data_IF_128497664741
#
_entry.id   IF_128497664741
#
_cell.length_a   1.000
_cell.length_b   1.000
_cell.length_c   1.000
_cell.angle_alpha   90.00
_cell.angle_beta   90.00
_cell.angle_gamma   90.00
#
_symmetry.space_group_name_H-M   'P 1'
#
loop_
_entity.id
_entity.type
_entity.pdbx_description
1 polymer ?
#
# COMPACT_ATOMS: atom_id res chain seq x y z
N UNK A 1 -10.54 -38.09 -45.69
CA UNK A 1 -10.53 -37.58 -43.96
C UNK A 1 -10.94 -36.21 -44.37
N UNK A 2 -11.69 -35.37 -45.26
CA UNK A 2 -12.62 -34.55 -45.24
C UNK A 2 -13.99 -33.77 -44.59
N UNK A 3 -14.67 -35.65 -44.43
CA UNK A 3 -16.22 -35.17 -44.08
C UNK A 3 -16.42 -34.97 -42.31
N UNK A 4 -15.22 -35.26 -41.67
CA UNK A 4 -15.19 -35.33 -40.66
C UNK A 4 -14.99 -34.24 -39.61
N UNK A 5 -14.32 -32.97 -40.66
CA UNK A 5 -14.25 -31.95 -39.62
C UNK A 5 -15.48 -30.64 -40.23
N UNK A 6 -16.51 -31.36 -41.04
CA UNK A 6 -17.43 -29.70 -41.26
C UNK A 6 -19.01 -30.06 -39.99
N UNK A 7 -18.57 -31.55 -39.63
CA UNK A 7 -19.79 -31.93 -38.57
C UNK A 7 -19.49 -31.26 -37.08
N UNK A 8 -18.56 -31.23 -36.99
CA UNK A 8 -18.58 -30.05 -35.62
C UNK A 8 -18.57 -29.19 -35.36
N UNK A 9 -18.49 -28.52 -36.86
CA UNK A 9 -18.45 -27.23 -36.63
C UNK A 9 -20.54 -26.42 -36.53
N UNK A 10 -21.29 -27.44 -37.16
CA UNK A 10 -22.76 -27.22 -37.46
C UNK A 10 -23.03 -27.28 -35.42
N UNK A 11 -22.47 -28.21 -35.14
CA UNK A 11 -22.69 -28.23 -33.49
C UNK A 11 -22.90 -27.59 -32.44
N UNK A 12 -21.93 -26.37 -32.70
CA UNK A 12 -21.45 -24.98 -32.19
C UNK A 12 -21.98 -23.90 -32.52
N UNK A 13 -22.79 -24.11 -33.48
CA UNK A 13 -24.14 -22.90 -34.29
C UNK A 13 -24.86 -23.05 -33.54
N UNK A 14 -25.37 -24.13 -32.71
CA UNK A 14 -27.02 -24.71 -32.32
C UNK A 14 -27.45 -24.26 -31.25
N UNK A 15 -25.91 -23.67 -30.49
CA UNK A 15 -26.16 -23.68 -28.48
C UNK A 15 -26.44 -21.88 -28.88
N UNK A 16 -26.41 -21.07 -29.72
CA UNK A 16 -26.38 -19.80 -29.55
C UNK A 16 -28.28 -19.04 -29.57
N UNK A 17 -28.82 -20.26 -29.92
CA UNK A 17 -30.26 -19.97 -30.61
C UNK A 17 -31.29 -19.84 -29.91
N UNK A 18 -31.80 -20.19 -28.90
CA UNK A 18 -32.14 -20.13 -27.40
C UNK A 18 -32.09 -19.13 -25.76
N UNK A 19 -31.20 -18.25 -25.89
CA UNK A 19 -31.96 -17.83 -24.78
C UNK A 19 -32.71 -16.32 -24.90
N UNK A 20 -34.01 -16.52 -25.02
CA UNK A 20 -35.18 -15.86 -24.69
C UNK A 20 -34.83 -14.40 -24.37
N UNK A 21 -35.59 -13.47 -25.25
CA UNK A 21 -35.67 -12.24 -24.38
C UNK A 21 -36.34 -12.02 -23.51
N UNK A 22 -35.68 -12.09 -22.21
CA UNK A 22 -36.54 -11.15 -21.17
C UNK A 22 -36.09 -9.81 -21.04
N UNK A 23 -37.45 -8.99 -21.35
CA UNK A 23 -36.86 -7.40 -20.70
C UNK A 23 -36.94 -7.12 -19.63
N UNK A 24 -35.18 -7.59 -18.87
CA UNK A 24 -34.28 -7.08 -18.23
C UNK A 24 -33.48 -5.59 -18.68
N UNK A 25 -35.02 -4.85 -17.98
CA UNK A 25 -34.23 -3.31 -17.95
C UNK A 25 -32.89 -3.46 -17.09
N UNK A 26 -31.98 -3.98 -17.15
CA UNK A 26 -30.65 -3.40 -16.85
C UNK A 26 -30.27 -1.90 -16.38
N UNK A 27 -30.90 -1.34 -15.80
CA UNK A 27 -29.87 0.21 -15.23
C UNK A 27 -28.25 -0.24 -15.36
N UNK A 28 -27.86 0.52 -16.28
CA UNK A 28 -26.67 1.01 -16.21
C UNK A 28 -25.98 1.15 -14.75
N UNK A 29 -25.48 0.11 -14.13
CA UNK A 29 -25.27 0.52 -12.39
C UNK A 29 -23.84 1.33 -13.00
N UNK A 30 -23.71 2.38 -13.21
CA UNK A 30 -22.25 3.30 -12.83
C UNK A 30 -21.69 2.84 -12.29
N UNK A 31 -21.32 1.66 -11.83
CA UNK A 31 -20.46 1.36 -10.82
C UNK A 31 -19.47 0.32 -10.98
N UNK A 32 -18.87 0.17 -12.37
CA UNK A 32 -17.33 -0.31 -12.63
C UNK A 32 -16.49 0.83 -12.65
N UNK A 33 -15.92 1.15 -11.18
CA UNK A 33 -14.89 1.52 -11.52
C UNK A 33 -13.83 0.54 -11.98
N UNK A 34 -13.36 1.26 -13.47
CA UNK A 34 -12.47 0.67 -14.23
C UNK A 34 -11.24 0.03 -13.37
N UNK A 35 -11.15 -0.83 -14.21
CA UNK A 35 -9.54 -1.95 -13.31
C UNK A 35 -8.43 -0.90 -13.24
N UNK A 36 -8.59 0.12 -14.24
CA UNK A 36 -7.70 0.96 -14.29
C UNK A 36 -7.48 2.31 -13.69
N UNK A 37 -8.87 2.60 -12.62
CA UNK A 37 -9.15 3.61 -11.97
C UNK A 37 -8.48 3.56 -10.51
N UNK A 38 -6.66 3.17 -10.90
CA UNK A 38 -6.31 3.82 -10.38
C UNK A 38 -6.33 5.07 -9.21
N UNK A 39 -7.00 5.77 -9.85
CA UNK A 39 -7.09 7.31 -9.79
C UNK A 39 -7.68 8.21 -8.68
N UNK A 40 -8.90 7.75 -7.81
CA UNK A 40 -9.53 8.12 -7.10
C UNK A 40 -10.06 7.76 -5.48
N UNK A 41 -9.17 6.49 -5.08
CA UNK A 41 -10.21 6.01 -3.90
C UNK A 41 -8.33 5.29 -3.20
N UNK A 42 -7.25 5.27 -4.00
CA UNK A 42 -6.21 4.97 -3.51
C UNK A 42 -6.06 6.09 -2.43
N UNK A 43 -6.92 6.46 -1.37
CA UNK A 43 -6.36 7.43 -0.55
C UNK A 43 -5.04 7.01 -0.06
N UNK A 44 -4.06 8.09 0.83
CA UNK A 44 -3.00 7.62 1.57
C UNK A 44 -3.17 6.89 2.16
N UNK A 45 -2.91 5.62 1.97
CA UNK A 45 -2.75 4.17 2.56
C UNK A 45 -2.26 3.25 1.91
N UNK A 46 -1.61 2.40 2.63
CA UNK A 46 -0.26 1.93 2.38
C UNK A 46 -0.54 0.65 0.97
N UNK A 47 0.38 0.42 0.39
CA UNK A 47 -0.08 -0.26 -0.82
C UNK A 47 -0.94 -1.99 -0.20
N UNK A 48 -1.42 -2.36 -1.52
CA UNK A 48 -2.41 -3.83 -1.57
C UNK A 48 -1.78 -5.08 -1.29
N UNK A 49 -1.47 -5.44 0.21
CA UNK A 49 -0.76 -6.20 0.85
C UNK A 49 -0.74 -6.49 2.06
N UNK A 50 -1.20 -5.58 3.01
CA UNK A 50 -1.45 -5.09 4.23
C UNK A 50 -2.76 -4.38 4.57
N UNK A 51 -3.53 -5.52 4.78
CA UNK A 51 -5.11 -5.27 5.84
C UNK A 51 -4.74 -4.51 7.00
N UNK A 52 -5.20 -4.19 7.64
CA UNK A 52 -4.97 -3.61 8.63
C UNK A 52 -5.23 -4.38 9.92
N UNK A 53 -4.35 -5.42 9.75
CA UNK A 53 -4.40 -5.72 11.14
C UNK A 53 -3.65 -5.03 12.04
N UNK A 54 -4.10 -5.10 13.58
CA UNK A 54 -3.56 -4.57 14.35
C UNK A 54 -2.21 -5.26 14.74
N UNK A 55 -1.15 -4.85 13.48
CA UNK A 55 -0.20 -5.66 14.00
C UNK A 55 0.70 -5.53 15.33
N UNK A 56 0.36 -6.86 16.01
CA UNK A 56 1.04 -6.57 17.62
C UNK A 56 1.96 -6.30 17.47
N UNK A 57 2.25 -4.76 17.81
CA UNK A 57 3.50 -3.65 18.63
C UNK A 57 4.06 -4.99 19.53
N UNK A 58 5.47 -5.70 18.89
CA UNK A 58 6.45 -6.26 19.58
C UNK A 58 6.95 -5.25 20.58
N UNK A 59 7.04 -5.17 21.73
CA UNK A 59 8.09 -5.01 22.68
C UNK A 59 9.12 -4.71 22.72
N UNK A 60 10.00 -4.41 22.45
CA UNK A 60 11.42 -3.76 23.11
C UNK A 60 11.51 -4.33 24.48
N UNK A 61 12.83 -5.44 24.58
CA UNK A 61 13.15 -5.49 26.60
C UNK A 61 13.09 -4.23 27.02
N UNK A 62 13.59 -3.16 26.32
CA UNK A 62 13.57 -1.90 27.17
C UNK A 62 12.16 -0.96 26.77
N UNK A 63 11.66 -1.37 26.42
CA UNK A 63 10.16 -1.25 26.46
C UNK A 63 9.20 -1.61 27.82
N UNK A 64 9.60 -2.83 27.50
CA UNK A 64 9.26 -3.83 28.52
C UNK A 64 9.52 -3.28 29.93
N UNK A 65 10.55 -3.32 30.19
CA UNK A 65 11.17 -2.76 31.49
C UNK A 65 10.54 -1.28 31.70
N UNK A 66 10.67 -0.59 30.89
CA UNK A 66 9.97 1.28 31.51
C UNK A 66 8.42 0.65 31.83
N UNK A 67 7.61 -0.22 31.16
CA UNK A 67 6.30 -0.15 30.94
C UNK A 67 6.08 -1.21 32.59
N UNK A 68 7.26 -2.03 32.61
CA UNK A 68 7.56 -2.90 34.62
C UNK A 68 7.78 -1.86 35.30
N UNK A 69 8.42 -0.43 34.96
CA UNK A 69 8.71 0.49 35.89
C UNK A 69 7.71 1.56 35.98
N UNK A 70 6.53 1.93 35.27
CA UNK A 70 5.54 2.71 35.80
C UNK A 70 4.39 1.44 36.38
N UNK A 71 3.93 0.55 36.26
CA UNK A 71 3.23 -0.79 36.62
C UNK A 71 4.37 -0.60 38.15
N UNK A 72 5.37 -0.37 38.59
CA UNK A 72 5.79 -0.91 39.97
C UNK A 72 5.44 0.52 41.37
N UNK A 73 5.19 1.92 39.75
CA UNK A 73 5.00 2.97 40.86
C UNK A 73 3.39 3.21 40.56
N UNK A 74 2.67 2.64 40.32
CA UNK A 74 1.25 2.69 39.76
C UNK A 74 0.29 1.30 40.34
N UNK A 75 0.92 0.13 40.32
CA UNK A 75 0.70 -1.10 41.09
C UNK A 75 1.66 -2.37 41.54
N UNK A 76 2.22 -2.06 42.69
CA UNK A 76 3.66 -2.80 42.73
C UNK A 76 3.35 -3.81 43.44
N UNK A 77 1.94 -4.28 43.81
CA UNK A 77 1.48 -5.91 43.42
C UNK A 77 1.58 -6.38 42.30
N UNK A 78 1.46 -5.83 40.96
CA UNK A 78 0.85 -6.61 40.15
C UNK A 78 2.23 -6.41 39.20
N UNK A 79 2.78 -5.57 39.63
CA UNK A 79 4.22 -5.59 38.81
C UNK A 79 5.31 -6.91 39.48
N UNK A 80 5.23 -6.83 41.11
CA UNK A 80 5.61 -7.91 41.54
C UNK A 80 5.08 -9.73 40.87
N UNK A 81 3.79 -9.33 41.16
CA UNK A 81 3.37 -10.90 40.13
C UNK A 81 3.74 -11.04 38.65
N UNK A 82 3.63 -9.61 37.78
CA UNK A 82 4.25 -9.71 36.59
C UNK A 82 5.81 -9.98 36.15
N UNK A 83 6.46 -9.60 36.97
CA UNK A 83 8.23 -10.11 37.35
C UNK A 83 8.17 -12.13 37.15
N UNK A 84 7.52 -12.07 37.94
CA UNK A 84 7.66 -13.96 38.12
C UNK A 84 6.87 -14.60 37.10
N UNK A 85 5.93 -13.56 36.23
CA UNK A 85 5.43 -14.44 35.26
C UNK A 85 5.98 -14.53 34.23
N UNK A 86 6.92 -13.04 34.35
CA UNK A 86 8.24 -13.32 32.92
C UNK A 86 8.61 -14.46 32.77
N UNK A 87 9.33 -15.20 33.82
CA UNK A 87 10.21 -16.10 34.01
C UNK A 87 9.37 -17.37 33.48
N UNK A 88 8.02 -18.01 33.97
CA UNK A 88 6.99 -18.80 34.35
C UNK A 88 6.18 -18.98 32.73
N UNK A 89 5.77 -17.89 32.19
CA UNK A 89 4.69 -17.91 31.15
C UNK A 89 5.06 -16.79 30.27
N UNK A 90 6.13 -16.49 29.27
CA UNK A 90 6.27 -15.32 28.56
C UNK A 90 4.59 -15.33 27.97
N UNK A 91 4.36 -15.83 27.51
CA UNK A 91 3.04 -15.36 26.76
C UNK A 91 1.59 -14.99 27.36
N UNK A 92 1.49 -15.53 28.99
CA UNK A 92 0.46 -15.22 30.00
C UNK A 92 1.75 -13.77 30.59
N UNK A 93 3.01 -13.09 30.66
CA UNK A 93 3.26 -11.96 30.55
C UNK A 93 2.66 -11.04 29.82
N UNK A 94 3.44 -11.52 28.26
CA UNK A 94 3.21 -10.57 27.53
C UNK A 94 1.52 -9.56 27.56
N UNK A 95 0.42 -10.78 28.00
CA UNK A 95 -0.70 -10.64 27.77
C UNK A 95 -1.27 -9.41 29.12
N UNK A 96 -1.03 -9.65 30.49
CA UNK A 96 -1.37 -9.06 31.42
C UNK A 96 -0.15 -8.24 31.39
N UNK A 97 0.77 -8.19 31.46
CA UNK A 97 1.62 -7.12 30.74
C UNK A 97 0.81 -5.57 29.93
N UNK A 98 0.39 -6.16 29.33
CA UNK A 98 -0.50 -4.81 27.99
C UNK A 98 -2.13 -4.38 29.05
N UNK A 99 -2.68 -5.50 29.43
CA UNK A 99 -3.37 -5.16 30.62
C UNK A 99 -3.15 -4.08 31.33
N UNK A 100 -2.57 -4.43 32.29
CA UNK A 100 -2.11 -3.59 33.70
C UNK A 100 -1.21 -2.48 32.99
N UNK A 101 -0.25 -2.78 32.01
CA UNK A 101 0.46 -1.51 31.60
C UNK A 101 -0.34 -0.73 30.59
N UNK A 102 -0.86 -0.79 30.37
CA UNK A 102 -2.33 -0.03 29.24
C UNK A 102 -1.33 1.36 28.83
N UNK A 103 -1.34 2.30 29.75
CA UNK A 103 -1.41 3.81 29.98
C UNK A 103 0.27 3.70 29.33
N UNK A 104 1.43 3.19 29.87
CA UNK A 104 2.41 3.36 29.36
C UNK A 104 3.17 2.43 27.69
N UNK A 105 2.23 1.47 27.72
CA UNK A 105 2.08 0.85 26.38
C UNK A 105 1.83 1.99 25.16
N UNK A 106 0.59 3.10 25.35
CA UNK A 106 -0.32 3.56 24.71
C UNK A 106 1.03 5.03 24.37
N UNK A 107 1.86 5.21 25.45
CA UNK A 107 2.86 6.64 25.60
C UNK A 107 3.63 5.74 24.97
N UNK A 108 4.54 4.74 24.67
CA UNK A 108 5.75 3.89 23.47
C UNK A 108 4.78 3.92 22.34
N UNK A 109 3.57 3.19 22.19
CA UNK A 109 3.07 3.62 20.60
C UNK A 109 2.86 5.03 20.28
N UNK A 110 2.23 5.66 21.20
CA UNK A 110 2.13 7.26 20.88
C UNK A 110 3.91 7.86 19.91
N UNK A 111 5.00 7.43 21.02
CA UNK A 111 6.29 8.15 20.99
C UNK A 111 6.38 7.18 19.49
N UNK A 112 6.29 6.19 19.14
CA UNK A 112 6.90 5.38 18.10
C UNK A 112 6.08 5.87 16.90
N UNK A 113 4.91 6.22 16.57
CA UNK A 113 4.09 6.55 15.74
C UNK A 113 4.60 7.85 15.36
N UNK A 114 4.71 8.55 16.40
CA UNK A 114 5.47 10.18 16.33
C UNK A 114 7.14 10.24 15.72
N UNK A 115 7.88 9.32 16.33
CA UNK A 115 9.45 8.92 15.86
C UNK A 115 8.82 8.68 14.36
N UNK A 116 8.00 7.51 13.79
CA UNK A 116 8.00 7.76 12.63
C UNK A 116 7.42 8.49 12.10
N UNK A 117 6.15 8.92 11.77
CA UNK A 117 5.59 10.44 11.17
C UNK A 117 7.06 11.68 10.93
N UNK A 118 7.67 11.81 12.40
CA UNK A 118 8.78 12.79 11.66
C UNK A 118 9.98 12.44 10.92
N UNK A 119 10.27 11.12 11.16
CA UNK A 119 11.37 10.38 9.49
C UNK A 119 10.90 10.49 9.03
N UNK A 120 9.66 10.28 8.40
CA UNK A 120 8.92 10.25 7.16
C UNK A 120 8.54 11.60 6.76
N UNK A 121 7.94 12.60 7.19
CA UNK A 121 8.17 13.78 6.95
C UNK A 121 9.98 14.27 6.84
N UNK A 122 10.85 14.01 7.38
CA UNK A 122 11.57 14.94 7.31
C UNK A 122 12.83 14.07 5.73
N UNK A 123 12.01 13.08 5.46
CA UNK A 123 12.62 12.56 4.24
C UNK A 123 11.76 12.90 3.33
N UNK A 124 10.32 13.53 3.18
CA UNK A 124 9.01 13.67 2.43
C UNK A 124 9.73 15.16 1.85
N UNK A 125 10.39 16.50 3.01
CA UNK A 125 10.80 17.13 2.97
C UNK A 125 12.12 17.56 2.00
N UNK A 126 13.23 16.50 2.23
CA UNK A 126 14.23 16.08 1.39
C UNK A 126 13.97 16.00 -0.09
N UNK A 127 13.19 15.33 -0.18
CA UNK A 127 12.67 14.66 -1.69
C UNK A 127 11.97 15.84 -2.06
N UNK A 128 11.18 16.51 -1.37
CA UNK A 128 10.72 17.57 -1.97
C UNK A 128 11.87 18.78 -2.59
N UNK A 129 12.46 19.03 -1.72
CA UNK A 129 13.55 19.90 -1.83
C UNK A 129 14.45 19.20 -3.01
N UNK A 130 14.49 18.27 -3.01
CA UNK A 130 15.54 17.88 -4.73
C UNK A 130 14.53 17.60 -5.90
N UNK A 131 12.95 17.30 -5.48
CA UNK A 131 12.58 16.82 -6.99
C UNK A 131 11.40 18.28 -7.36
N UNK A 132 11.09 18.83 -6.22
CA UNK A 132 10.53 20.38 -6.29
C UNK A 132 10.39 20.99 -5.64
N UNK A 133 11.77 22.01 -6.01
CA UNK A 133 12.93 22.99 -5.56
C UNK A 133 11.98 23.91 -4.92
N UNK A 134 10.99 24.53 -5.85
CA UNK A 134 9.99 25.67 -5.92
C UNK A 134 9.02 25.02 -4.63
N UNK A 135 8.37 24.60 -4.50
CA UNK A 135 7.66 23.84 -3.29
C UNK A 135 7.98 23.94 -1.97
N UNK A 136 9.33 23.43 -2.43
CA UNK A 136 10.24 23.25 -1.22
C UNK A 136 10.07 24.95 -0.52
N UNK A 137 11.04 25.37 -1.07
CA UNK A 137 11.18 27.48 -0.58
C UNK A 137 10.18 28.06 -0.32
N UNK A 138 8.88 28.04 -1.30
CA UNK A 138 7.62 28.30 -0.79
C UNK A 138 7.34 27.74 0.79
N UNK A 139 7.39 26.92 0.79
CA UNK A 139 7.01 26.08 2.25
C UNK A 139 8.02 26.90 2.87
N UNK A 140 9.25 26.50 2.94
CA UNK A 140 10.94 26.99 3.98
C UNK A 140 9.94 28.85 4.35
N UNK A 141 9.43 29.54 3.50
CA UNK A 141 9.42 30.73 3.80
C UNK A 141 8.16 30.68 4.53
N UNK A 142 7.00 30.25 4.70
CA UNK A 142 6.01 30.32 5.64
C UNK A 142 6.51 29.15 6.98
N UNK A 143 7.31 29.11 6.69
CA UNK A 143 7.79 28.10 8.34
C UNK A 143 8.21 29.19 9.26
N UNK A 144 9.11 30.73 8.77
CA UNK A 144 9.59 31.43 9.42
C UNK A 144 8.47 32.71 9.52
N UNK A 145 7.48 32.52 9.18
CA UNK A 145 6.26 33.85 9.19
C UNK A 145 5.17 33.44 9.97
N UNK A 146 4.60 32.12 9.87
CA UNK A 146 3.10 31.76 10.38
C UNK A 146 2.98 30.17 10.58
N UNK A 147 3.63 29.49 11.47
CA UNK A 147 3.25 28.59 11.82
C UNK A 147 2.19 27.46 11.35
N UNK A 148 1.28 28.54 11.63
CA UNK A 148 -0.78 27.73 10.71
C UNK A 148 -0.53 27.45 9.40
N UNK A 149 0.24 28.88 8.74
CA UNK A 149 0.19 28.80 6.63
C UNK A 149 0.85 27.66 6.89
N UNK A 150 2.17 27.77 7.23
CA UNK A 150 3.19 26.38 7.37
C UNK A 150 2.34 25.09 7.53
N UNK A 151 1.63 24.84 8.34
CA UNK A 151 1.09 23.55 8.87
C UNK A 151 -0.24 23.57 7.81
N UNK A 152 -0.74 24.70 6.91
CA UNK A 152 -1.64 24.36 5.98
C UNK A 152 -1.35 23.89 4.69
N UNK A 153 -0.05 24.69 4.04
CA UNK A 153 0.78 24.62 2.76
C UNK A 153 1.20 22.85 2.99
N UNK A 154 2.43 22.32 3.89
CA UNK A 154 2.75 21.45 4.24
C UNK A 154 1.55 20.66 3.86
N UNK A 155 0.22 20.27 4.68
CA UNK A 155 -0.96 19.29 4.35
C UNK A 155 -1.01 19.52 2.68
N UNK A 156 -1.32 20.92 1.90
CA UNK A 156 -1.60 20.67 0.59
C UNK A 156 -0.45 20.00 -0.01
N UNK A 157 0.72 20.23 0.02
CA UNK A 157 1.69 19.99 -0.46
C UNK A 157 1.57 18.27 -0.41
N UNK A 158 1.76 17.43 0.65
CA UNK A 158 1.43 16.45 0.90
C UNK A 158 0.29 15.95 0.15
N UNK A 159 -0.56 16.11 0.31
CA UNK A 159 -1.94 15.24 -0.70
C UNK A 159 -1.92 15.60 -1.92
N UNK A 160 -0.94 16.72 -2.60
CA UNK A 160 -0.45 16.87 -3.41
C UNK A 160 0.83 15.58 -4.15
N UNK A 161 1.72 15.61 -3.15
CA UNK A 161 3.06 15.11 -3.84
C UNK A 161 3.42 13.98 -3.01
N UNK A 162 2.54 13.12 -1.78
CA UNK A 162 2.60 12.17 -1.51
C UNK A 162 2.73 10.79 -2.19
N UNK A 163 1.92 10.40 -3.00
CA UNK A 163 2.08 9.45 -4.01
C UNK A 163 3.26 9.50 -4.54
N UNK A 164 3.69 10.39 -5.05
CA UNK A 164 5.01 10.26 -6.05
C UNK A 164 5.98 10.33 -4.84
N UNK A 165 6.27 10.77 -4.03
CA UNK A 165 7.27 10.70 -3.05
C UNK A 165 7.19 9.16 -2.37
N UNK A 166 6.08 8.14 -2.17
CA UNK A 166 5.86 7.02 -1.85
C UNK A 166 6.44 6.15 -3.39
N UNK A 167 6.28 6.35 -4.62
CA UNK A 167 6.58 5.90 -5.57
C UNK A 167 7.88 5.81 -5.96
N UNK A 168 8.38 7.11 -5.55
CA UNK A 168 10.17 7.47 -6.28
C UNK A 168 10.98 6.45 -5.00
N UNK A 169 10.27 5.97 -4.29
CA UNK A 169 10.93 4.75 -3.70
C UNK A 169 11.35 3.52 -4.18
N UNK A 170 9.53 3.16 -4.69
CA UNK A 170 9.60 1.84 -5.09
C UNK A 170 9.46 1.18 -6.35
N UNK A 171 9.55 2.62 -7.20
CA UNK A 171 9.22 2.35 -9.15
C UNK A 171 9.99 4.17 -9.06
N UNK A 172 10.60 4.69 -9.60
CA UNK A 172 11.16 5.72 -9.90
C UNK A 172 10.50 6.46 -11.15
N UNK A 173 10.51 5.73 -11.92
CA UNK A 173 9.84 5.45 -13.43
C UNK A 173 8.83 6.18 -13.16
N UNK A 174 7.40 5.60 -12.49
CA UNK A 174 5.94 5.82 -12.50
C UNK A 174 6.20 7.13 -11.48
N UNK A 175 7.27 7.64 -10.36
CA UNK A 175 7.54 8.69 -9.89
C UNK A 175 7.43 10.01 -11.03
N UNK A 176 8.29 9.61 -11.76
CA UNK A 176 8.52 10.79 -12.84
C UNK A 176 7.67 11.26 -13.31
N UNK A 177 7.01 9.75 -14.28
CA UNK A 177 5.95 10.40 -15.03
C UNK A 177 4.64 10.92 -14.32
N UNK A 178 4.22 10.54 -13.40
CA UNK A 178 3.21 11.55 -12.21
C UNK A 178 3.43 12.13 -11.86
N UNK A 179 5.08 13.03 -11.78
CA UNK A 179 5.74 14.43 -11.67
C UNK A 179 5.26 15.23 -13.00
N UNK A 180 5.26 14.55 -14.38
CA UNK A 180 5.27 15.33 -15.86
C UNK A 180 3.71 15.68 -15.88
N UNK A 181 3.05 14.41 -15.14
CA UNK A 181 1.36 15.22 -15.13
C UNK A 181 1.05 16.27 -14.27
N UNK A 182 1.70 15.87 -13.17
CA UNK A 182 1.22 16.96 -12.38
C UNK A 182 1.89 18.60 -13.29
N UNK A 183 2.83 18.50 -13.70
CA UNK A 183 3.16 19.85 -14.51
C UNK A 183 2.27 19.93 -15.73
N UNK A 184 2.20 19.11 -16.50
CA UNK A 184 0.92 19.51 -17.25
C UNK A 184 -0.49 19.79 -17.30
N UNK A 185 -1.02 19.12 -15.65
CA UNK A 185 -1.95 19.47 -15.23
C UNK A 185 -2.09 21.09 -15.41
N UNK A 186 -1.05 21.57 -14.42
CA UNK A 186 -0.71 23.09 -14.10
C UNK A 186 -0.95 23.98 -15.55
N UNK A 187 0.05 23.09 -16.14
CA UNK A 187 -0.10 24.09 -17.59
C UNK A 187 -1.64 24.37 -18.08
N UNK A 188 -2.10 23.08 -18.42
CA UNK A 188 -3.60 23.09 -18.60
C UNK A 188 -4.56 24.47 -17.90
N UNK A 189 -4.39 24.01 -16.66
CA UNK A 189 -5.35 24.85 -15.76
C UNK A 189 -4.97 26.12 -15.88
N UNK A 190 -3.69 26.86 -16.50
CA UNK A 190 -3.08 28.52 -16.61
C UNK A 190 -3.72 28.89 -17.95
N UNK A 191 -3.93 27.55 -19.00
CA UNK A 191 -4.26 27.70 -20.28
C UNK A 191 -5.37 27.92 -20.36
N UNK A 192 -6.49 27.48 -19.92
CA UNK A 192 -7.67 27.24 -19.52
C UNK A 192 -8.18 28.64 -18.87
N UNK A 193 -7.28 29.35 -18.03
CA UNK A 193 -7.94 30.50 -17.62
C UNK A 193 -7.15 31.77 -18.51
N UNK A 194 -6.03 31.56 -19.55
CA UNK A 194 -5.44 32.17 -20.80
C UNK A 194 -7.03 32.52 -21.30
N UNK A 195 -7.28 31.35 -21.73
CA UNK A 195 -8.14 31.17 -22.72
C UNK A 195 -9.77 32.11 -22.78
N UNK A 196 -10.04 31.97 -21.21
CA UNK A 196 -11.21 32.70 -20.60
C UNK A 196 -10.81 34.41 -20.55
N UNK A 197 -9.81 34.59 -20.37
CA UNK A 197 -9.66 36.00 -20.58
C UNK A 197 -8.53 36.91 -21.66
N UNK A 198 -8.73 35.94 -23.16
CA UNK A 198 -8.19 36.41 -24.16
C UNK A 198 -9.15 37.11 -25.12
N UNK A 199 -8.91 38.03 -25.92
CA UNK A 199 -9.88 39.55 -25.65
C UNK A 199 -9.59 39.05 -27.62
N UNK A 200 -9.02 38.10 -28.08
CA UNK A 200 -9.17 38.34 -29.33
C UNK A 200 -8.89 37.64 -29.84
N UNK A 201 -9.74 36.89 -30.81
CA UNK A 201 -10.02 35.22 -31.76
C UNK A 201 -8.63 34.37 -31.96
N UNK A 202 -8.21 35.02 -33.14
CA UNK A 202 -6.74 34.91 -33.06
C UNK A 202 -5.86 34.66 -32.01
N UNK A 203 -4.99 35.12 -30.75
CA UNK A 203 -4.82 34.84 -29.33
C UNK A 203 -5.20 33.22 -28.87
N UNK A 204 -7.43 33.55 -29.16
CA UNK A 204 -7.77 32.42 -28.79
C UNK A 204 -7.13 31.05 -29.42
N UNK A 205 -7.50 30.98 -30.38
CA UNK A 205 -6.53 30.07 -31.22
C UNK A 205 -5.44 29.31 -31.19
N UNK A 206 -4.66 30.38 -30.63
CA UNK A 206 -3.18 29.96 -30.79
C UNK A 206 -3.03 29.03 -29.29
N UNK A 207 -4.21 29.59 -28.14
CA UNK A 207 -4.04 29.21 -26.71
C UNK A 207 -4.74 27.94 -27.05
N UNK A 208 -5.59 27.65 -27.27
CA UNK A 208 -6.57 26.08 -27.74
C UNK A 208 -5.43 25.45 -28.66
N UNK A 209 -5.01 25.32 -29.34
CA UNK A 209 -3.89 24.88 -30.16
C UNK A 209 -2.93 24.37 -29.16
N UNK A 210 -2.20 25.10 -28.19
CA UNK A 210 -1.22 24.87 -27.12
C UNK A 210 -1.68 23.88 -26.14
N UNK A 211 -3.03 24.01 -26.19
CA UNK A 211 -4.15 23.35 -24.90
C UNK A 211 -4.12 22.27 -25.57
N UNK A 212 -4.53 21.78 -26.69
CA UNK A 212 -4.66 20.43 -27.52
C UNK A 212 -3.13 19.67 -27.29
N UNK A 213 -2.15 20.72 -27.56
CA UNK A 213 -0.53 19.67 -27.18
C UNK A 213 -0.55 19.45 -25.84
N UNK A 214 -0.75 19.73 -24.89
CA UNK A 214 -0.79 19.42 -23.37
C UNK A 214 -1.92 18.55 -23.15
N UNK A 215 -2.93 18.51 -23.58
CA UNK A 215 -4.19 17.51 -23.40
C UNK A 215 -3.45 15.67 -24.01
N UNK A 216 -2.78 15.95 -24.94
CA UNK A 216 -2.13 14.85 -26.28
C UNK A 216 -0.94 14.26 -25.22
N UNK A 217 0.01 15.38 -24.77
CA UNK A 217 1.01 14.51 -23.82
C UNK A 217 0.13 14.11 -22.47
N UNK A 218 -0.79 14.74 -21.74
CA UNK A 218 -1.32 14.40 -20.91
C UNK A 218 -1.78 12.69 -21.19
N UNK A 219 -2.16 12.88 -22.48
CA UNK A 219 -2.86 11.35 -22.87
C UNK A 219 -2.06 10.41 -22.74
N UNK A 220 -0.42 10.75 -23.57
CA UNK A 220 0.39 9.67 -23.50
C UNK A 220 0.68 9.24 -21.77
N UNK A 221 0.80 10.21 -21.43
CA UNK A 221 1.29 9.95 -19.98
C UNK A 221 0.61 9.22 -19.33
N UNK A 222 -0.76 9.11 -19.41
CA UNK A 222 -2.11 8.10 -18.78
C UNK A 222 -1.58 6.81 -19.37
N UNK A 223 -1.42 6.61 -20.89
CA UNK A 223 -1.07 5.41 -21.31
C UNK A 223 0.47 4.77 -20.75
N UNK A 224 0.85 5.63 -20.45
CA UNK A 224 2.81 5.01 -19.51
C UNK A 224 2.10 4.63 -18.44
N UNK A 225 1.60 5.73 -17.66
CA UNK A 225 0.97 5.25 -16.20
C UNK A 225 0.11 3.49 -15.98
N UNK A 226 -0.57 3.20 -17.35
CA UNK A 226 -1.40 1.76 -17.18
C UNK A 226 -0.31 0.80 -18.01
N UNK A 227 0.58 1.20 -18.96
CA UNK A 227 1.58 0.19 -18.65
C UNK A 227 2.72 -0.06 -17.40
N UNK A 228 2.71 0.83 -17.35
CA UNK A 228 3.93 0.15 -15.95
C UNK A 228 3.08 -0.42 -14.96
N UNK A 229 1.51 0.10 -14.55
CA UNK A 229 0.79 -0.85 -13.72
C UNK A 229 0.75 -2.44 -14.27
N UNK A 230 0.52 -2.19 -15.78
CA UNK A 230 0.75 -3.72 -16.58
C UNK A 230 1.76 -4.78 -16.27
N UNK A 231 2.68 -4.05 -16.68
CA UNK A 231 3.91 -4.38 -15.80
C UNK A 231 4.58 -5.08 -14.29
N UNK A 232 4.24 -4.02 -13.51
CA UNK A 232 3.94 -4.84 -12.23
C UNK A 232 3.05 -5.94 -11.73
N UNK A 233 2.30 -5.76 -12.42
CA UNK A 233 1.24 -7.09 -12.02
C UNK A 233 1.53 -8.01 -12.86
N UNK A 234 2.37 -7.99 -14.08
CA UNK A 234 2.98 -9.14 -14.71
C UNK A 234 3.89 -9.71 -13.68
N UNK A 235 4.88 -8.79 -13.23
CA UNK A 235 5.77 -9.51 -12.21
C UNK A 235 5.25 -10.11 -10.94
N UNK A 236 4.08 -9.51 -10.23
CA UNK A 236 3.72 -10.41 -9.25
C UNK A 236 2.91 -11.18 -9.34
N UNK A 237 2.71 -11.66 -10.54
CA UNK A 237 1.83 -13.05 -11.05
C UNK A 237 2.99 -13.93 -11.04
N UNK A 238 4.13 -13.19 -11.85
CA UNK A 238 5.13 -14.45 -12.12
C UNK A 238 5.58 -15.05 -10.30
N UNK A 239 5.76 -14.07 -9.56
CA UNK A 239 6.35 -14.27 -8.33
C UNK A 239 5.89 -14.90 -7.68
N UNK A 240 4.07 -14.81 -7.27
CA UNK A 240 2.96 -15.46 -6.93
C UNK A 240 2.97 -16.98 -7.62
N UNK A 241 3.05 -17.31 -8.64
CA UNK A 241 3.34 -18.80 -9.56
C UNK A 241 4.30 -19.35 -9.02
N UNK A 242 5.80 -18.71 -8.89
CA UNK A 242 6.27 -19.11 -8.26
C UNK A 242 6.89 -19.67 -7.00
N UNK A 243 5.89 -18.80 -5.86
CA UNK A 243 5.64 -19.34 -4.44
C UNK A 243 4.45 -20.50 -4.57
N UNK A 244 3.60 -20.69 -5.48
CA UNK A 244 2.26 -21.45 -5.88
C UNK A 244 3.35 -23.01 -6.08
N UNK A 245 3.91 -23.03 -6.83
CA UNK A 245 4.98 -23.86 -7.47
C UNK A 245 6.25 -24.48 -6.12
N UNK A 246 6.99 -24.13 -5.01
CA UNK A 246 7.51 -23.57 -4.29
C UNK A 246 6.82 -24.70 -3.17
N UNK A 247 5.16 -23.55 -2.69
CA UNK A 247 4.22 -24.72 -1.88
C UNK A 247 3.54 -25.69 -2.52
N UNK A 248 3.15 -25.94 -3.33
CA UNK A 248 2.93 -27.54 -4.15
C UNK A 248 3.94 -28.01 -3.87
N UNK A 249 5.67 -27.82 -4.17
CA UNK A 249 6.65 -29.27 -3.83
C UNK A 249 6.95 -29.55 -2.68
N UNK A 250 6.86 -28.19 -1.40
CA UNK A 250 6.59 -28.67 -0.10
C UNK A 250 5.64 -29.67 0.40
N UNK A 251 4.00 -29.52 0.01
CA UNK A 251 3.38 -30.22 0.24
C UNK A 251 3.38 -31.46 -0.72
N UNK A 252 4.18 -31.74 -1.70
CA UNK A 252 4.32 -32.85 -2.42
C UNK A 252 5.38 -33.66 -1.20
N UNK A 253 6.38 -32.83 -1.20
CA UNK A 253 7.42 -33.43 0.39
C UNK A 253 6.77 -33.92 1.07
N UNK A 254 6.17 -32.95 1.89
CA UNK A 254 5.34 -33.55 3.15
C UNK A 254 4.45 -34.84 3.29
N UNK A 255 4.15 -35.03 2.00
CA UNK A 255 2.74 -36.12 1.31
C UNK A 255 3.85 -37.70 1.63
N UNK A 256 5.22 -37.38 1.70
CA UNK A 256 5.91 -38.87 1.56
C UNK A 256 6.46 -38.92 2.82
N UNK A 257 6.18 -40.65 2.89
CA UNK A 257 6.06 -41.07 4.12
C UNK A 257 7.62 -41.61 4.33
N UNK A 258 8.28 -41.50 4.19
CA UNK A 258 9.55 -41.24 4.57
C UNK A 258 9.70 -40.14 5.30
N UNK A 259 10.00 -38.86 4.64
CA UNK A 259 10.08 -37.62 5.20
C UNK A 259 9.19 -37.36 6.52
N UNK A 260 7.82 -37.97 6.43
CA UNK A 260 7.02 -37.92 7.15
C UNK A 260 7.55 -38.66 8.93
N UNK A 261 7.68 -39.53 8.72
CA UNK A 261 8.84 -40.63 9.27
C UNK A 261 9.49 -39.93 10.17
N UNK A 262 10.51 -39.61 9.49
CA UNK A 262 11.67 -38.49 9.60
C UNK A 262 11.51 -37.34 11.06
N UNK A 263 10.21 -36.45 10.24
CA UNK A 263 9.67 -35.27 11.10
C UNK A 263 8.72 -35.72 11.91
N UNK A 264 8.31 -37.09 11.90
CA UNK A 264 7.48 -37.51 13.63
C UNK A 264 8.64 -37.93 14.45
N UNK A 265 9.80 -38.68 13.67
CA UNK A 265 11.13 -39.09 14.92
C UNK A 265 11.46 -37.71 15.58
N UNK A 266 11.91 -36.58 14.68
CA UNK A 266 12.65 -35.69 15.05
C UNK A 266 11.86 -34.72 16.15
N UNK A 267 10.32 -34.88 16.11
CA UNK A 267 9.24 -33.88 16.58
C UNK A 267 9.42 -34.76 18.49
N UNK A 268 9.05 -36.11 17.82
CA UNK A 268 9.22 -36.92 19.57
C UNK A 268 10.17 -36.79 20.28
N UNK A 269 11.87 -36.89 19.45
CA UNK A 269 12.91 -36.31 20.13
C UNK A 269 12.62 -35.16 21.06
N UNK A 270 12.93 -33.76 19.91
CA UNK A 270 12.38 -32.28 20.19
C UNK A 270 11.25 -32.38 21.58
N UNK A 271 10.44 -33.00 21.71
CA UNK A 271 9.29 -32.99 22.45
C UNK A 271 9.95 -33.94 23.88
N UNK A 272 10.62 -34.82 23.57
CA UNK A 272 11.14 -35.84 24.75
C UNK A 272 12.48 -35.33 25.60
N UNK A 273 12.96 -34.34 24.58
CA UNK A 273 13.98 -34.08 25.47
C UNK A 273 13.49 -32.10 25.74
N UNK A 274 12.90 -31.43 25.69
CA UNK A 274 12.13 -30.63 26.37
C UNK A 274 12.38 -29.17 25.56
N UNK A 275 12.86 -29.57 24.22
CA UNK A 275 13.77 -28.40 23.47
C UNK A 275 12.80 -27.44 22.94
N UNK A 276 12.45 -26.41 23.20
CA UNK A 276 11.36 -25.47 22.72
C UNK A 276 11.74 -24.77 21.18
N UNK A 277 11.55 -25.82 19.91
CA UNK A 277 11.27 -25.28 18.43
C UNK A 277 10.81 -25.76 17.69
N UNK A 278 9.72 -25.12 16.61
CA UNK A 278 8.51 -25.02 15.85
C UNK A 278 7.21 -25.33 16.61
N UNK A 279 6.75 -24.80 16.46
CA UNK A 279 5.27 -24.67 16.91
C UNK A 279 4.77 -25.19 15.44
N UNK A 280 4.09 -26.89 15.96
CA UNK A 280 3.10 -27.34 14.82
C UNK A 280 1.87 -27.18 14.62
N UNK A 281 1.12 -26.10 15.30
CA UNK A 281 -0.15 -25.51 15.70
C UNK A 281 -0.34 -24.09 15.27
#
# INVERSE_FOLDING_TARGET
MELSRRIILVLVMAVVATVIVLPCSAEEKKDEKDIWTEGERRGPGPGPGRGRGRGRFELTEEEIDQIMKGLQESNPEKAKELAKLREADPNQFSVELRRHGHEEFVKIIRERIEKGRSRWRAEFLEWLGKAVRKEAEELAKLKEISPDLYAKKFELIRRKYWRIFEESKRNPELAKVLLDDLELKKRRDELLKNIKAAKSEKEKKKLVAELEEVVAGRFDLIVRIKQIAYERLLKRLEELQKRLKESRGEIFKSRDEKFKNENVKQRMQDLLEEIPKFNWD
#
